data_IF_525405767188
#
_entry.id   IF_525405767188
#
_cell.length_a   1.000
_cell.length_b   1.000
_cell.length_c   1.000
_cell.angle_alpha   90.00
_cell.angle_beta   90.00
_cell.angle_gamma   90.00
#
_symmetry.space_group_name_H-M   'P 1'
#
loop_
_entity.id
_entity.type
_entity.pdbx_description
1 polymer ?
#
# COMPACT_ATOMS: atom_id res chain seq x y z
N UNK A 1 -15.82 -11.83 -9.57
CA UNK A 1 -14.11 -11.37 -8.69
C UNK A 1 -13.84 -10.69 -8.57
N UNK A 2 -13.47 -10.86 -7.14
CA UNK A 2 -13.14 -9.46 -6.31
C UNK A 2 -12.04 -8.90 -6.73
N UNK A 3 -11.58 -7.55 -6.60
CA UNK A 3 -10.45 -6.74 -6.11
C UNK A 3 -10.45 -6.20 -4.60
N UNK A 4 -8.89 -6.23 -4.49
CA UNK A 4 -8.96 -5.52 -2.93
C UNK A 4 -7.45 -4.26 -3.63
N UNK A 5 -8.00 -3.09 -3.48
CA UNK A 5 -7.27 -2.15 -3.49
C UNK A 5 -6.46 -1.83 -2.45
N UNK A 6 -5.17 -1.71 -2.23
CA UNK A 6 -4.70 -1.45 -0.89
C UNK A 6 -3.45 -0.40 -1.25
N UNK A 7 -3.00 0.19 0.16
CA UNK A 7 -1.50 1.17 -0.24
C UNK A 7 -1.49 0.87 1.27
N UNK A 8 -0.05 1.52 1.67
CA UNK A 8 0.81 1.81 2.75
C UNK A 8 1.21 3.22 3.55
N UNK A 9 1.34 3.43 4.46
CA UNK A 9 1.76 4.23 4.79
C UNK A 9 2.95 3.88 5.47
N UNK A 10 4.17 4.12 5.23
CA UNK A 10 5.66 3.46 6.13
C UNK A 10 6.75 4.97 6.66
N UNK A 11 7.57 4.17 8.07
CA UNK A 11 8.64 5.03 7.87
C UNK A 11 9.18 5.92 7.25
N UNK A 12 9.91 4.95 6.69
CA UNK A 12 10.60 5.29 5.71
C UNK A 12 10.64 4.65 4.13
N UNK A 13 11.42 4.22 3.71
CA UNK A 13 11.88 3.77 2.25
C UNK A 13 12.90 2.29 2.39
N UNK A 14 13.16 1.72 3.19
CA UNK A 14 14.02 0.75 3.87
C UNK A 14 13.28 -0.33 4.25
N UNK A 15 12.95 -1.77 3.75
CA UNK A 15 12.12 -2.66 4.18
C UNK A 15 13.21 -3.28 5.48
N UNK A 16 14.39 -2.98 5.41
CA UNK A 16 15.10 -3.60 6.22
C UNK A 16 15.11 -2.96 7.57
N UNK A 17 14.85 -1.22 7.26
CA UNK A 17 14.98 -0.50 8.83
C UNK A 17 13.43 0.02 9.19
N UNK A 18 12.60 0.28 7.98
CA UNK A 18 11.49 0.87 8.41
C UNK A 18 10.67 0.44 8.58
N UNK A 19 9.00 0.48 9.29
CA UNK A 19 8.15 -0.21 9.27
C UNK A 19 6.89 0.27 8.67
N UNK A 20 5.99 -0.33 8.47
CA UNK A 20 4.56 0.11 8.28
C UNK A 20 3.59 0.60 9.01
N UNK A 21 2.91 1.81 9.05
CA UNK A 21 2.18 2.46 9.83
C UNK A 21 1.16 2.01 9.52
N UNK A 22 0.44 2.51 8.46
CA UNK A 22 -1.04 2.60 8.02
C UNK A 22 -0.84 1.39 6.81
N UNK A 23 -2.10 0.83 7.07
CA UNK A 23 -2.75 -0.32 5.94
C UNK A 23 -4.04 0.21 5.61
N UNK A 24 -4.18 0.88 4.57
CA UNK A 24 -5.46 0.95 4.08
C UNK A 24 -5.76 0.13 2.65
N UNK A 25 -7.08 -0.37 2.98
CA UNK A 25 -7.68 -1.22 1.90
C UNK A 25 -9.16 -1.31 1.30
N UNK A 26 -9.66 -1.54 -0.10
CA UNK A 26 -10.83 -1.63 -0.26
C UNK A 26 -10.92 -2.38 -0.98
N UNK A 27 -12.05 -3.75 -0.78
CA UNK A 27 -12.66 -4.63 -1.38
C UNK A 27 -13.66 -4.39 -2.43
N UNK A 28 -13.75 -4.50 -3.35
CA UNK A 28 -14.96 -4.51 -4.48
C UNK A 28 -15.19 -5.56 -4.96
N UNK A 29 -16.69 -5.90 -5.55
CA UNK A 29 -16.83 -6.57 -6.90
C UNK A 29 -16.19 -6.16 -8.33
N UNK A 30 -17.16 -7.24 -8.83
CA UNK A 30 -16.15 -7.29 -10.38
C UNK A 30 -16.99 -5.93 -10.91
N UNK A 31 -17.66 -5.09 -10.79
CA UNK A 31 -18.45 -3.94 -11.05
C UNK A 31 -17.45 -2.70 -10.35
N UNK A 32 -16.78 -2.89 -9.47
CA UNK A 32 -15.85 -1.98 -8.30
C UNK A 32 -16.74 -0.93 -7.39
N UNK A 33 -17.90 -1.99 -7.22
CA UNK A 33 -18.81 -1.11 -5.94
C UNK A 33 -17.78 -1.79 -4.91
N UNK A 34 -17.38 -0.96 -3.86
CA UNK A 34 -17.20 -1.01 -2.26
C UNK A 34 -18.19 -2.52 -1.51
N UNK A 35 -17.73 -3.14 -1.08
CA UNK A 35 -18.05 -4.36 -0.34
C UNK A 35 -17.13 -4.49 1.19
N UNK A 36 -16.17 -3.46 1.62
CA UNK A 36 -15.65 -3.27 2.61
C UNK A 36 -14.36 -2.54 2.27
N UNK A 37 -14.19 -1.78 3.32
CA UNK A 37 -12.99 -0.95 3.93
C UNK A 37 -12.25 -1.16 4.99
N UNK A 38 -11.14 -1.12 4.92
CA UNK A 38 -10.66 -1.11 6.13
C UNK A 38 -9.30 0.06 6.72
N UNK A 39 -9.17 0.51 7.49
CA UNK A 39 -7.82 1.47 7.80
C UNK A 39 -6.83 0.85 8.85
N UNK A 40 -6.05 0.38 9.01
CA UNK A 40 -5.15 0.11 9.73
C UNK A 40 -3.96 0.64 10.31
N UNK A 41 -3.73 1.17 11.55
CA UNK A 41 -2.47 1.50 12.12
C UNK A 41 -1.66 0.53 13.20
N UNK A 42 -0.65 0.88 13.03
CA UNK A 42 0.10 0.39 14.41
C UNK A 42 0.85 1.64 15.21
N UNK A 43 1.49 1.61 16.15
CA UNK A 43 2.46 2.40 16.47
C UNK A 43 3.60 1.84 16.46
N UNK A 44 5.04 2.45 15.93
CA UNK A 44 6.22 2.74 15.73
C UNK A 44 6.97 1.77 17.51
N UNK A 45 7.51 0.81 16.55
CA UNK A 45 8.06 -0.28 17.54
C UNK A 45 9.48 1.05 18.17
N UNK A 46 9.72 0.15 19.26
CA UNK A 46 11.12 1.57 20.07
C UNK A 46 12.31 1.93 19.40
N UNK A 47 12.86 1.03 18.42
CA UNK A 47 13.85 1.31 17.81
C UNK A 47 13.74 1.38 16.26
N UNK A 48 12.78 2.17 15.86
CA UNK A 48 12.51 2.00 14.64
C UNK A 48 12.68 4.13 14.47
N UNK A 49 13.23 4.49 13.93
CA UNK A 49 13.77 6.24 13.49
C UNK A 49 12.78 7.12 12.40
N UNK A 50 11.83 7.39 12.52
CA UNK A 50 10.63 7.42 10.93
C UNK A 50 12.12 8.95 10.49
N UNK A 51 11.78 8.45 8.95
CA UNK A 51 12.38 9.26 7.92
C UNK A 51 11.75 10.75 8.48
N UNK A 52 12.07 12.15 8.60
CA UNK A 52 11.76 13.10 8.63
C UNK A 52 10.50 13.26 7.03
N UNK A 53 11.38 13.10 5.76
CA UNK A 53 10.34 13.19 5.06
C UNK A 53 9.23 12.34 4.66
N UNK A 54 9.40 10.81 5.22
CA UNK A 54 8.50 10.10 5.17
C UNK A 54 6.89 10.70 6.17
N UNK A 55 7.27 11.10 7.36
CA UNK A 55 6.20 12.24 8.43
C UNK A 55 5.91 13.36 7.55
N UNK A 56 6.57 13.97 6.66
CA UNK A 56 5.89 15.08 6.09
C UNK A 56 5.13 14.40 4.80
N UNK A 57 5.46 13.46 4.60
CA UNK A 57 4.79 12.66 3.10
C UNK A 57 3.45 12.59 4.16
N UNK A 58 3.48 11.38 4.70
CA UNK A 58 2.46 10.73 5.30
C UNK A 58 1.28 11.52 6.07
N UNK A 59 2.05 12.95 6.85
CA UNK A 59 1.23 13.89 7.37
C UNK A 59 0.66 13.53 8.67
N UNK A 60 1.82 11.86 8.83
CA UNK A 60 1.53 11.54 10.31
C UNK A 60 2.64 12.43 11.43
N UNK A 61 1.61 12.88 12.74
CA UNK A 61 2.50 13.50 13.93
C UNK A 61 3.41 12.60 14.70
N UNK A 62 4.79 13.13 14.69
CA UNK A 62 5.25 11.85 16.08
C UNK A 62 4.66 11.52 16.85
N UNK A 63 3.65 12.48 18.03
CA UNK A 63 2.84 12.11 18.66
C UNK A 63 1.86 11.01 18.24
N UNK A 64 1.63 10.91 17.07
CA UNK A 64 0.68 9.74 16.94
C UNK A 64 1.59 8.51 16.46
N UNK A 65 2.80 8.71 16.63
CA UNK A 65 3.49 6.88 16.26
C UNK A 65 3.48 6.21 17.80
N UNK A 66 3.26 6.88 18.71
CA UNK A 66 3.94 6.78 20.03
C UNK A 66 2.19 6.24 20.87
N UNK A 67 1.24 6.46 20.44
CA UNK A 67 0.15 6.27 21.00
C UNK A 67 0.28 4.69 21.56
N UNK A 68 -0.09 4.82 22.69
CA UNK A 68 -0.18 2.90 23.72
C UNK A 68 -1.48 2.63 22.87
N UNK A 69 -2.53 3.22 22.44
CA UNK A 69 -3.90 2.48 22.13
C UNK A 69 -3.88 2.11 20.63
N UNK A 70 -2.79 2.25 19.82
CA UNK A 70 -2.47 1.75 18.80
C UNK A 70 -2.19 0.34 18.85
N UNK A 71 -2.50 -0.38 18.28
CA UNK A 71 -1.61 -1.78 17.84
C UNK A 71 -0.48 -2.06 17.64
N UNK A 72 0.59 -3.11 18.15
CA UNK A 72 1.99 -2.96 18.20
C UNK A 72 2.28 -3.74 16.53
N UNK A 73 3.43 -3.54 16.10
CA UNK A 73 3.51 -3.90 14.60
C UNK A 73 3.04 -5.91 14.44
N UNK A 74 2.93 -6.33 15.88
CA UNK A 74 2.68 -7.75 15.86
C UNK A 74 1.18 -7.73 15.36
N UNK A 75 0.50 -7.27 16.50
CA UNK A 75 -1.02 -7.34 15.94
C UNK A 75 -1.48 -6.46 14.71
N UNK A 76 -0.98 -5.67 14.48
CA UNK A 76 -1.18 -4.98 13.58
C UNK A 76 -1.02 -6.16 12.09
N UNK A 77 0.33 -6.83 11.85
CA UNK A 77 -0.08 -7.80 10.91
C UNK A 77 -0.31 -8.99 10.95
N UNK A 78 -1.02 -9.53 12.06
CA UNK A 78 -2.17 -10.59 12.35
C UNK A 78 -3.25 -10.27 11.64
N UNK A 79 -3.24 -9.00 11.90
CA UNK A 79 -4.78 -8.44 11.47
C UNK A 79 -4.87 -8.13 9.99
N UNK A 80 -3.78 -7.94 9.14
CA UNK A 80 -3.66 -7.98 8.02
C UNK A 80 -3.98 -9.78 7.72
N UNK A 81 -3.25 -10.34 8.10
CA UNK A 81 -3.39 -11.93 7.74
C UNK A 81 -4.54 -12.06 7.71
N UNK A 82 -5.10 -11.97 8.86
CA UNK A 82 -6.96 -12.14 8.78
C UNK A 82 -7.65 -11.66 7.68
N UNK A 83 -7.28 -10.84 7.77
CA UNK A 83 -8.21 -9.68 6.27
C UNK A 83 -8.01 -10.09 5.13
N UNK A 84 -6.65 -10.46 4.76
CA UNK A 84 -6.05 -11.13 3.64
C UNK A 84 -6.78 -12.46 3.51
N UNK A 85 -7.04 -13.61 4.44
CA UNK A 85 -7.64 -15.01 4.50
C UNK A 85 -8.84 -14.72 4.39
N UNK A 86 -9.93 -13.67 5.02
CA UNK A 86 -11.00 -13.64 4.79
C UNK A 86 -11.34 -12.68 3.44
N UNK A 87 -10.76 -12.02 3.07
CA UNK A 87 -10.92 -11.31 1.66
C UNK A 87 -10.70 -12.10 0.13
N UNK A 88 -10.04 -13.73 0.78
CA UNK A 88 -9.40 -14.63 -0.08
C UNK A 88 -10.50 -15.62 -1.08
N UNK A 89 -11.02 -15.79 -2.37
CA UNK A 89 -9.77 -15.05 -3.40
C UNK A 89 -10.19 -14.05 -3.71
N UNK A 90 -8.88 -12.92 -4.01
CA UNK A 90 -9.44 -11.51 -4.50
C UNK A 90 -8.25 -11.53 -5.39
N UNK A 91 -8.34 -10.21 -6.39
CA UNK A 91 -7.06 -9.63 -7.04
C UNK A 91 -6.74 -8.58 -6.10
N UNK A 92 -5.22 -8.72 -5.29
CA UNK A 92 -4.90 -7.84 -4.00
C UNK A 92 -4.13 -6.58 -5.80
N UNK A 93 -4.26 -5.29 -5.55
CA UNK A 93 -4.09 -4.42 -6.49
C UNK A 93 -3.78 -3.12 -5.66
N UNK A 94 -2.10 -2.33 -6.28
CA UNK A 94 -2.04 -1.33 -5.53
C UNK A 94 -1.12 -0.53 -7.03
N UNK A 95 -0.72 0.37 -6.36
CA UNK A 95 0.37 1.41 -7.19
C UNK A 95 1.88 0.91 -6.80
N UNK A 96 2.88 0.06 -7.52
CA UNK A 96 4.24 0.19 -7.22
C UNK A 96 3.90 -0.64 -6.17
N UNK A 97 2.79 -1.61 -5.88
CA UNK A 97 2.76 -2.07 -4.80
C UNK A 97 3.65 -3.42 -4.94
N UNK A 98 4.03 -3.92 -5.59
CA UNK A 98 4.38 -5.31 -5.44
C UNK A 98 6.28 -5.03 -5.50
N UNK A 99 6.76 -4.15 -5.80
CA UNK A 99 7.64 -3.37 -5.66
C UNK A 99 7.88 -3.12 -4.65
N UNK A 100 7.26 -2.36 -3.36
CA UNK A 100 7.24 -1.28 -2.00
C UNK A 100 6.35 -1.76 -0.92
N UNK A 101 5.18 -2.04 -1.45
CA UNK A 101 3.93 -1.80 -0.56
C UNK A 101 4.18 -3.78 0.29
N UNK A 102 4.39 -4.78 -0.85
CA UNK A 102 4.42 -5.92 -0.52
C UNK A 102 6.14 -6.22 -0.02
N UNK A 103 6.71 -5.45 -0.31
CA UNK A 103 8.21 -6.04 0.33
C UNK A 103 8.18 -5.54 1.73
N UNK A 104 8.11 -4.18 2.15
CA UNK A 104 7.58 -3.70 3.26
C UNK A 104 6.48 -4.63 4.41
N UNK A 105 5.88 -4.88 3.92
CA UNK A 105 4.35 -5.71 4.66
C UNK A 105 5.77 -7.39 4.43
N UNK A 106 6.02 -8.06 3.86
CA UNK A 106 6.81 -8.94 4.10
C UNK A 106 7.88 -9.64 4.88
N UNK A 107 8.30 -8.48 4.85
CA UNK A 107 9.73 -7.94 5.91
C UNK A 107 8.91 -7.58 7.19
N UNK A 108 7.52 -6.91 7.54
CA UNK A 108 7.10 -7.15 8.90
C UNK A 108 6.33 -8.43 9.08
N UNK A 109 5.93 -8.94 8.41
CA UNK A 109 5.32 -10.49 8.74
C UNK A 109 6.78 -11.18 8.85
N UNK A 110 7.61 -11.32 8.25
CA UNK A 110 9.10 -12.04 8.67
C UNK A 110 9.13 -11.54 10.02
N UNK A 111 9.85 -10.58 10.36
CA UNK A 111 9.93 -9.94 11.81
C UNK A 111 9.05 -10.46 12.85
N UNK A 112 7.99 -10.75 12.36
CA UNK A 112 6.55 -11.38 13.82
C UNK A 112 6.41 -12.68 13.25
N UNK A 113 7.07 -13.44 12.81
CA UNK A 113 6.92 -14.84 12.57
C UNK A 113 5.80 -15.00 12.27
N UNK A 114 5.04 -14.28 10.79
CA UNK A 114 3.22 -14.39 10.55
C UNK A 114 3.46 -14.88 9.16
N UNK A 115 3.30 -16.25 8.89
CA UNK A 115 3.09 -16.92 7.17
C UNK A 115 3.46 -15.64 5.91
N UNK A 116 3.93 -15.92 5.21
CA UNK A 116 3.79 -15.13 3.78
C UNK A 116 2.75 -14.99 2.98
N UNK A 117 2.02 -14.15 3.43
CA UNK A 117 0.59 -13.17 3.20
C UNK A 117 0.41 -13.41 1.52
N UNK A 118 1.56 -13.49 0.67
CA UNK A 118 1.59 -13.33 -0.27
C UNK A 118 2.22 -14.81 -1.09
N UNK A 119 1.97 -15.74 -0.47
CA UNK A 119 1.78 -17.16 -1.05
C UNK A 119 0.73 -17.61 -1.91
N UNK A 120 0.49 -16.81 -3.56
CA UNK A 120 -0.53 -17.02 -3.78
C UNK A 120 -1.77 -17.99 -4.41
N UNK A 121 -0.59 -18.90 -4.31
CA UNK A 121 -1.06 -20.31 -4.81
C UNK A 121 -1.65 -20.73 -4.25
N UNK A 122 -1.56 -20.30 -2.57
CA UNK A 122 -2.03 -21.36 -1.71
C UNK A 122 -3.72 -20.67 -1.57
N UNK A 123 -3.75 -19.90 -1.66
CA UNK A 123 -5.20 -19.15 -1.54
C UNK A 123 -6.12 -18.58 -2.12
N UNK A 124 -5.55 -18.55 -3.81
CA UNK A 124 -6.01 -18.47 -4.82
C UNK A 124 -6.12 -17.02 -5.07
N UNK A 125 -5.59 -16.11 -4.32
CA UNK A 125 -5.25 -14.79 -5.02
C UNK A 125 -4.00 -14.58 -5.74
N UNK A 126 -4.47 -13.32 -6.42
CA UNK A 126 -3.81 -13.08 -7.65
C UNK A 126 -3.22 -11.94 -6.74
N UNK A 127 -1.76 -10.41 -7.72
CA UNK A 127 -1.57 -9.98 -7.56
C UNK A 127 -1.50 -8.58 -9.19
N UNK A 128 -1.62 -7.59 -9.26
CA UNK A 128 -1.75 -6.92 -10.06
C UNK A 128 -0.76 -5.24 -9.60
N UNK A 129 0.04 -4.86 -10.34
CA UNK A 129 0.77 -3.82 -10.47
C UNK A 129 0.43 -2.88 -11.40
N UNK A 130 -0.58 -1.57 -10.97
CA UNK A 130 -1.16 -0.65 -11.75
C UNK A 130 0.15 0.32 -12.46
N UNK A 131 0.90 0.46 -11.41
CA UNK A 131 2.46 1.15 -12.04
C UNK A 131 3.25 0.39 -13.55
N UNK A 132 3.08 -0.87 -13.19
CA UNK A 132 3.31 -1.99 -14.57
C UNK A 132 2.66 -1.92 -15.37
N UNK A 133 1.33 -2.09 -15.39
CA UNK A 133 0.48 -2.20 -16.43
C UNK A 133 0.46 -0.78 -17.23
N UNK A 134 0.55 0.18 -16.47
CA UNK A 134 0.74 1.46 -16.96
C UNK A 134 2.11 1.72 -18.00
N UNK A 135 3.34 1.41 -17.36
CA UNK A 135 4.38 1.35 -17.89
C UNK A 135 4.17 0.41 -19.25
N UNK A 136 3.45 -0.39 -19.38
CA UNK A 136 3.41 -1.64 -20.33
C UNK A 136 2.18 -0.85 -21.44
N UNK A 137 1.24 0.30 -21.30
CA UNK A 137 0.73 0.84 -21.37
C UNK A 137 1.51 1.92 -22.80
N UNK A 138 2.13 2.51 -21.50
CA UNK A 138 2.90 3.59 -22.20
C UNK A 138 4.02 3.20 -23.82
N UNK A 139 4.49 2.14 -23.33
CA UNK A 139 5.62 1.75 -24.38
C UNK A 139 5.03 1.22 -25.15
N UNK A 140 3.35 0.64 -25.64
CA UNK A 140 2.78 0.11 -26.67
C UNK A 140 2.22 1.20 -27.57
N UNK A 141 1.33 1.87 -26.47
CA UNK A 141 0.31 2.68 -26.93
C UNK A 141 0.07 3.93 -26.38
N UNK A 142 1.38 4.74 -26.86
CA UNK A 142 1.66 6.28 -25.67
C UNK A 142 0.54 6.83 -26.17
N UNK A 143 -0.25 7.10 -27.24
CA UNK A 143 -1.30 7.91 -27.27
C UNK A 143 -2.61 7.48 -26.89
N UNK A 144 -2.83 6.37 -26.18
CA UNK A 144 -3.93 6.57 -25.23
C UNK A 144 -4.13 7.39 -24.30
N UNK A 145 -3.45 7.75 -23.62
CA UNK A 145 -2.82 8.88 -22.15
C UNK A 145 -2.01 9.90 -22.44
N UNK A 146 -2.82 11.12 -21.74
CA UNK A 146 -2.29 12.22 -21.98
C UNK A 146 -0.77 11.92 -20.22
N UNK A 147 0.47 11.83 -21.04
CA UNK A 147 1.24 11.11 -20.27
C UNK A 147 2.10 12.41 -19.41
N UNK A 148 1.69 12.45 -18.13
CA UNK A 148 2.43 13.50 -17.22
C UNK A 148 3.83 13.47 -17.42
N UNK A 149 4.53 14.70 -18.15
CA UNK A 149 5.90 14.73 -17.91
C UNK A 149 6.97 15.69 -16.78
N UNK A 150 7.87 15.43 -16.71
CA UNK A 150 8.26 16.89 -15.94
C UNK A 150 9.06 17.82 -16.72
N UNK A 151 10.16 18.82 -16.39
CA UNK A 151 10.56 19.73 -16.68
C UNK A 151 11.11 19.40 -17.73
N UNK A 152 12.09 18.39 -18.28
CA UNK A 152 12.86 17.76 -18.69
C UNK A 152 12.21 17.10 -19.69
N UNK A 153 11.20 16.92 -20.00
CA UNK A 153 10.19 15.88 -20.91
C UNK A 153 9.85 14.49 -20.35
N UNK A 154 10.38 14.08 -19.59
CA UNK A 154 10.51 12.50 -19.27
C UNK A 154 9.23 12.21 -18.40
N UNK A 155 8.39 10.93 -19.15
CA UNK A 155 6.88 10.59 -18.33
C UNK A 155 7.31 9.91 -16.67
N UNK A 156 6.49 11.11 -16.12
CA UNK A 156 6.50 10.79 -14.57
C UNK A 156 4.81 9.90 -14.10
N UNK A 157 4.87 8.74 -14.38
CA UNK A 157 3.55 8.02 -13.97
C UNK A 157 3.25 7.98 -12.28
N UNK A 158 3.90 8.38 -11.62
CA UNK A 158 3.77 8.66 -10.44
C UNK A 158 2.82 9.98 -10.14
N UNK A 159 2.66 10.85 -11.11
CA UNK A 159 1.91 11.92 -10.96
C UNK A 159 0.42 11.81 -11.66
N UNK A 160 0.47 10.69 -12.45
CA UNK A 160 -0.97 10.38 -12.85
C UNK A 160 -1.97 10.20 -11.68
N UNK A 161 -1.57 10.26 -10.47
CA UNK A 161 -2.54 9.14 -9.12
C UNK A 161 -2.30 10.85 -8.22
N UNK A 162 -1.51 11.70 -8.53
CA UNK A 162 -1.49 13.48 -7.74
C UNK A 162 -2.29 14.46 -8.26
N UNK A 163 -3.67 13.76 -9.29
CA UNK A 163 -4.40 14.76 -9.27
C UNK A 163 -5.35 15.02 -8.03
N UNK A 164 -4.99 16.51 -7.42
CA UNK A 164 -5.67 17.19 -6.56
C UNK A 164 -7.28 16.88 -6.30
N UNK A 165 -7.80 16.55 -7.40
CA UNK A 165 -9.18 16.01 -7.03
C UNK A 165 -9.69 14.68 -6.39
N UNK A 166 -8.73 14.05 -6.70
CA UNK A 166 -8.44 12.42 -6.07
C UNK A 166 -8.48 12.54 -4.65
N UNK A 167 -7.25 13.96 -4.61
CA UNK A 167 -6.38 13.92 -2.49
C UNK A 167 -7.71 14.72 -1.78
N UNK A 168 -8.63 15.64 -2.12
CA UNK A 168 -9.31 16.16 -1.47
C UNK A 168 -10.47 15.03 -0.78
N UNK A 169 -10.47 13.35 -1.49
CA UNK A 169 -11.36 12.89 -0.52
C UNK A 169 -11.00 11.76 0.25
N UNK A 170 -9.55 11.85 0.53
CA UNK A 170 -9.25 11.13 1.33
C UNK A 170 -8.23 11.77 2.63
N UNK A 171 -8.87 13.04 3.19
CA UNK A 171 -8.19 13.77 3.67
C UNK A 171 -8.60 14.54 5.05
N UNK A 172 -10.11 13.42 5.06
CA UNK A 172 -11.17 13.83 5.86
C UNK A 172 -11.05 12.34 7.31
#
# INVERSE_FOLDING_TARGET
>A
MTFAFYDLETTGLSPAFDQPLQFAAILTDDEFREIERVNLRCRIAPHIIPSPWALAVTGVRPAQLLDPALPTLFEFTQEIGALIDRWSPAMWTGFNSIRFDEEMLRQAFYQNLQPDIFATQFNGNTRFDLLTALYAVWHRQPEVFEWPVDETGRVRLSRLLKNPTLDAGYRT
#
